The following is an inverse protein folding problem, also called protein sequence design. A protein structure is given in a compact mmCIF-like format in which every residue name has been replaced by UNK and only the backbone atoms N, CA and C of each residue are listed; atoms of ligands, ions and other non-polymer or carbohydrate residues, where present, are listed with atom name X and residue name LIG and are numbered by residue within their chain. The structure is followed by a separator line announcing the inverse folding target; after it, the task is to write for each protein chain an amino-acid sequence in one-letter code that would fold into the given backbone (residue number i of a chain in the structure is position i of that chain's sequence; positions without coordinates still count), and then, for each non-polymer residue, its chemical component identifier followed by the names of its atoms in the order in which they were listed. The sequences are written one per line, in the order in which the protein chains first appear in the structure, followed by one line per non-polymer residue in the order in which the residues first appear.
data_IF_407791050634
#
_entry.id   IF_407791050634
#
_cell.length_a   1.000
_cell.length_b   1.000
_cell.length_c   1.000
_cell.angle_alpha   90.00
_cell.angle_beta   90.00
_cell.angle_gamma   90.00
#
_symmetry.space_group_name_H-M   'P 1'
#
loop_
_entity.id
_entity.type
_entity.pdbx_description
1 polymer ?
#
# COMPACT_ATOMS: atom_id res chain seq x y z
N UNK A 1 9.55 12.94 9.79
CA UNK A 1 10.06 11.31 9.50
C UNK A 1 9.17 10.75 9.27
N UNK A 2 8.57 10.59 10.37
CA UNK A 2 7.71 8.92 10.60
C UNK A 2 6.82 9.47 9.27
N UNK A 3 6.41 9.71 9.31
CA UNK A 3 5.40 10.15 7.85
C UNK A 3 6.15 9.72 6.60
N UNK A 4 7.26 10.53 6.22
CA UNK A 4 7.86 10.47 4.96
C UNK A 4 8.37 8.78 5.22
N UNK A 5 8.31 7.71 6.04
CA UNK A 5 8.59 6.61 5.85
C UNK A 5 7.22 5.95 5.35
N UNK A 6 5.83 6.00 6.04
CA UNK A 6 4.68 5.72 5.57
C UNK A 6 4.82 6.04 4.02
N UNK A 7 4.98 7.29 3.51
CA UNK A 7 4.69 8.18 2.39
C UNK A 7 5.88 7.20 1.39
N UNK A 8 6.81 6.47 1.90
CA UNK A 8 7.90 6.07 0.52
C UNK A 8 7.04 4.94 0.65
N UNK A 9 6.30 4.02 1.46
CA UNK A 9 5.70 2.76 1.43
C UNK A 9 4.63 2.77 0.54
N UNK A 10 4.05 3.73 0.36
CA UNK A 10 2.77 4.14 -0.39
C UNK A 10 3.63 4.16 -2.06
N UNK A 11 4.39 4.94 -2.38
CA UNK A 11 5.20 5.17 -3.53
C UNK A 11 5.76 3.92 -3.82
N UNK A 12 6.42 2.63 -2.62
CA UNK A 12 6.67 1.30 -3.52
C UNK A 12 5.61 0.92 -3.93
N UNK A 13 4.66 0.75 -3.25
CA UNK A 13 3.37 0.31 -3.65
C UNK A 13 2.78 0.75 -5.07
N UNK A 14 2.41 1.99 -5.17
CA UNK A 14 2.50 2.43 -6.78
C UNK A 14 3.60 2.01 -7.33
N UNK A 15 4.69 1.96 -7.31
CA UNK A 15 5.54 1.51 -8.63
C UNK A 15 5.28 -0.09 -8.64
N UNK A 16 5.13 -1.16 -7.91
CA UNK A 16 5.31 -2.28 -7.80
C UNK A 16 3.63 -2.56 -8.55
N UNK A 17 2.43 -2.00 -8.19
CA UNK A 17 1.10 -1.63 -8.91
C UNK A 17 1.53 -1.47 -10.41
N UNK A 18 2.21 -0.11 -10.91
CA UNK A 18 2.46 -0.21 -12.44
C UNK A 18 3.42 -1.34 -12.63
N UNK A 19 4.56 -1.65 -11.93
CA UNK A 19 5.32 -3.24 -12.55
C UNK A 19 4.32 -4.10 -12.85
N UNK A 20 2.94 -4.57 -12.22
CA UNK A 20 1.83 -5.44 -12.31
C UNK A 20 1.18 -5.36 -13.62
N UNK A 21 0.68 -3.80 -13.64
CA UNK A 21 -0.12 -3.85 -14.86
C UNK A 21 0.78 -4.08 -15.93
N UNK A 22 2.00 -3.33 -16.03
CA UNK A 22 2.74 -3.89 -17.32
C UNK A 22 3.06 -4.94 -17.58
N UNK A 23 2.93 -6.46 -16.35
CA UNK A 23 3.14 -7.49 -16.89
C UNK A 23 1.76 -8.22 -17.07
N UNK A 24 0.46 -7.54 -16.99
CA UNK A 24 -0.74 -8.03 -17.44
C UNK A 24 -0.86 -7.98 -19.04
N UNK A 25 -0.36 -6.54 -19.52
CA UNK A 25 -0.32 -6.42 -20.51
C UNK A 25 0.45 -7.34 -20.96
N UNK A 26 1.49 -8.06 -21.22
CA UNK A 26 2.44 -8.38 -21.58
C UNK A 26 2.10 -10.44 -21.82
N UNK A 27 1.21 -10.65 -20.56
CA UNK A 27 0.58 -11.83 -20.77
C UNK A 27 -0.49 -12.27 -21.18
N UNK A 28 -0.19 -13.34 -21.85
CA UNK A 28 -1.30 -14.24 -22.56
C UNK A 28 -2.40 -14.92 -22.11
N UNK A 29 -2.09 -15.66 -20.34
CA UNK A 29 -2.30 -16.35 -19.84
C UNK A 29 -3.43 -15.71 -19.23
N UNK A 30 -5.00 -15.78 -19.23
CA UNK A 30 -6.04 -14.77 -18.73
C UNK A 30 -6.05 -15.43 -17.62
N UNK A 31 -5.63 -16.59 -16.67
CA UNK A 31 -5.12 -16.94 -15.37
C UNK A 31 -4.24 -16.32 -14.76
N UNK A 32 -3.47 -16.09 -15.40
CA UNK A 32 -2.61 -15.21 -14.63
C UNK A 32 -2.89 -14.11 -14.66
N UNK A 33 -2.87 -13.43 -15.51
CA UNK A 33 -3.98 -11.86 -15.58
C UNK A 33 -4.86 -11.44 -14.28
N UNK A 34 -5.54 -12.82 -13.69
CA UNK A 34 -6.46 -12.45 -13.30
C UNK A 34 -5.89 -12.32 -11.70
N UNK A 35 -4.66 -13.53 -11.44
CA UNK A 35 -4.12 -13.06 -10.01
C UNK A 35 -2.91 -11.89 -10.22
N UNK A 36 -2.90 -11.42 -11.16
CA UNK A 36 -1.98 -10.04 -10.84
C UNK A 36 -2.93 -8.97 -10.33
N UNK A 37 -4.03 -9.30 -11.41
CA UNK A 37 -5.31 -8.06 -11.11
C UNK A 37 -5.41 -8.30 -9.51
N UNK A 38 -6.05 -9.58 -9.07
CA UNK A 38 -5.98 -9.80 -7.62
C UNK A 38 -4.67 -8.94 -6.89
N UNK A 39 -3.61 -9.56 -6.76
CA UNK A 39 -2.52 -8.43 -6.43
C UNK A 39 -2.69 -7.13 -5.94
N UNK A 40 -2.90 -6.75 -7.79
CA UNK A 40 -2.95 -4.73 -8.21
C UNK A 40 -4.36 -4.39 -7.05
N UNK A 41 -5.25 -5.38 -6.95
CA UNK A 41 -6.49 -5.11 -6.00
C UNK A 41 -5.94 -4.96 -4.39
N UNK A 42 -5.46 -5.46 -3.79
CA UNK A 42 -4.64 -6.31 -2.86
C UNK A 42 -4.13 -5.11 -2.55
N UNK A 43 -2.89 -5.02 -3.09
CA UNK A 43 -2.10 -3.25 -2.99
C UNK A 43 -2.75 -2.07 -2.97
N UNK A 44 -3.42 -2.27 -3.78
CA UNK A 44 -4.78 -1.37 -4.26
C UNK A 44 -5.28 -0.60 -2.64
N UNK A 45 -5.85 -1.61 -2.44
CA UNK A 45 -6.91 -1.28 -0.74
C UNK A 45 -5.85 -0.86 -0.19
N UNK A 46 -4.65 -1.39 0.21
CA UNK A 46 -3.87 -1.38 1.50
C UNK A 46 -2.86 0.13 1.32
N UNK A 47 -3.21 0.31 0.20
CA UNK A 47 -2.61 1.58 -0.30
C UNK A 47 -2.85 2.48 0.05
N UNK A 48 -4.35 2.62 -0.39
CA UNK A 48 -5.51 3.44 -0.10
C UNK A 48 -5.74 3.93 1.92
N UNK A 49 -5.52 2.67 2.59
CA UNK A 49 -6.13 2.56 3.80
C UNK A 49 -4.65 3.54 4.60
N UNK A 50 -3.29 3.14 3.90
CA UNK A 50 -2.06 4.07 4.71
C UNK A 50 -2.49 5.34 4.35
N UNK A 51 -3.02 5.71 3.31
CA UNK A 51 -2.73 6.62 2.72
C UNK A 51 -4.44 7.82 3.52
N UNK A 52 -5.48 6.91 3.76
CA UNK A 52 -6.46 7.54 4.81
C UNK A 52 -5.64 7.36 6.03
N UNK A 53 -4.75 6.73 6.78
CA UNK A 53 -4.26 6.75 8.60
C UNK A 53 -3.39 8.20 8.37
N UNK A 54 -2.64 8.51 7.30
CA UNK A 54 -1.65 9.35 7.10
C UNK A 54 -2.74 10.80 7.46
N UNK A 55 -3.36 11.07 6.07
CA UNK A 55 -4.42 12.32 6.73
C UNK A 55 -5.03 12.27 7.28
N UNK A 56 -5.27 10.88 8.33
CA UNK A 56 -6.34 11.49 9.55
C UNK A 56 -4.75 11.89 10.82
N UNK A 57 -4.07 11.20 10.53
CA UNK A 57 -2.70 11.56 11.22
C UNK A 57 -2.43 13.61 11.21
N UNK A 58 -2.46 13.69 9.58
CA UNK A 58 -2.20 15.23 10.15
C UNK A 58 -3.02 16.13 10.52
N UNK A 59 -4.10 15.80 10.41
CA UNK A 59 -5.54 16.49 11.21
C UNK A 59 -5.72 16.56 12.61
N UNK A 60 -5.18 15.42 13.28
CA UNK A 60 -4.84 15.38 14.65
C UNK A 60 -4.21 16.01 15.65
N UNK A 61 -4.61 16.35 16.58
CA UNK A 61 -3.55 17.06 18.32
C UNK A 61 -2.16 16.15 18.18
N UNK A 62 -1.64 16.37 18.78
CA UNK A 62 -0.47 16.07 19.52
C UNK A 62 -0.75 14.76 20.46
N UNK A 63 -1.87 15.33 21.29
CA UNK A 63 -2.52 14.38 22.11
C UNK A 63 -2.77 12.92 21.76
N UNK A 64 -3.44 12.83 20.37
CA UNK A 64 -3.94 11.65 19.88
C UNK A 64 -3.24 10.78 18.97
N UNK A 65 -1.85 11.47 18.83
CA UNK A 65 -1.28 10.97 17.78
C UNK A 65 -0.48 9.66 17.71
N UNK A 66 -0.06 9.23 18.96
CA UNK A 66 -0.08 8.14 19.86
C UNK A 66 -0.81 6.93 19.20
N UNK A 67 -2.05 7.21 19.17
CA UNK A 67 -2.93 6.40 18.97
C UNK A 67 -3.25 6.34 17.17
N UNK A 68 -3.18 7.08 16.21
CA UNK A 68 -3.13 7.02 15.06
C UNK A 68 -1.76 6.30 15.04
N UNK A 69 -0.38 6.77 15.08
CA UNK A 69 0.42 6.04 15.05
C UNK A 69 0.71 4.74 15.30
N UNK A 70 -0.01 4.26 15.90
CA UNK A 70 -0.64 2.62 15.90
C UNK A 70 -1.10 1.85 14.91
N UNK A 71 -1.83 2.73 14.36
CA UNK A 71 -3.00 2.64 13.03
C UNK A 71 -2.24 2.99 11.64
N UNK A 72 -1.54 3.77 11.54
CA UNK A 72 -0.26 3.54 10.75
C UNK A 72 0.73 2.70 10.03
N UNK A 73 1.39 2.54 12.05
CA UNK A 73 2.16 1.42 11.46
C UNK A 73 1.64 -0.23 11.32
N UNK A 74 0.03 -0.11 11.84
CA UNK A 74 -0.48 -1.35 11.22
C UNK A 74 -0.47 -1.77 9.90
N UNK A 75 -1.47 -0.41 9.54
CA UNK A 75 -1.61 -0.54 7.83
C UNK A 75 -0.44 -0.32 7.03
N UNK A 76 1.04 0.07 7.47
CA UNK A 76 1.91 -0.15 7.08
C UNK A 76 2.96 -1.54 6.55
N UNK A 77 2.17 -2.16 8.00
CA UNK A 77 3.13 -3.12 7.98
C UNK A 77 2.27 -3.99 6.89
N UNK A 78 1.13 -4.02 7.13
CA UNK A 78 -0.20 -4.83 5.84
C UNK A 78 0.66 -4.81 4.52
N UNK A 79 0.51 -3.18 4.12
CA UNK A 79 1.12 -2.70 2.94
C UNK A 79 2.77 -3.48 2.51
N UNK A 80 3.46 -3.60 3.47
CA UNK A 80 4.29 -4.04 3.54
C UNK A 80 4.77 -5.65 3.17
N UNK A 81 3.78 -6.24 3.98
CA UNK A 81 3.51 -8.00 3.81
C UNK A 81 2.96 -7.62 2.38
N UNK A 82 1.88 -7.35 1.63
CA UNK A 82 1.43 -6.98 0.94
C UNK A 82 2.66 -7.05 -0.92
N UNK A 83 3.41 -6.37 -0.40
CA UNK A 83 4.85 -6.28 -1.03
C UNK A 83 5.82 -7.06 -1.14
N UNK A 84 5.79 -7.96 -0.01
CA UNK A 84 6.88 -8.97 -0.11
C UNK A 84 5.98 -9.97 -0.76
N UNK A 85 5.28 -10.29 -0.37
CA UNK A 85 4.34 -11.75 -1.26
C UNK A 85 4.07 -11.45 -2.75
N UNK A 86 4.09 -10.04 -3.10
CA UNK A 86 4.04 -10.09 -4.57
C UNK A 86 5.46 -9.97 -5.10
N UNK A 87 6.42 -10.28 -4.95
CA UNK A 87 7.57 -10.40 -5.31
C UNK A 87 7.89 -11.79 -5.71
#
# INVERSE_FOLDING_TARGET
KYLKQAQATIEKADQRIEELEAKIDALDNDTAKEQFKAEIEALDTNRDRLQDEIDEMKSVDARNWKDHKAEVDTAMNHLNQELQDSK
#
